data_IF_083377339949
#
_entry.id   IF_083377339949
#
_cell.length_a   1.000
_cell.length_b   1.000
_cell.length_c   1.000
_cell.angle_alpha   90.00
_cell.angle_beta   90.00
_cell.angle_gamma   90.00
#
_symmetry.space_group_name_H-M   'P 1'
#
loop_
_entity.id
_entity.type
_entity.pdbx_description
1 polymer ?
#
# COMPACT_ATOMS: atom_id res chain seq x y z
N UNK A 1 -10.40 6.50 19.56
CA UNK A 1 -9.40 6.25 18.39
C UNK A 1 -9.56 7.66 17.30
N UNK A 2 -8.76 7.61 16.87
CA UNK A 2 -8.48 8.48 15.47
C UNK A 2 -7.53 7.57 14.86
N UNK A 3 -7.68 7.30 13.65
CA UNK A 3 -6.92 6.10 12.66
C UNK A 3 -6.50 7.17 11.34
N UNK A 4 -5.61 7.29 11.31
CA UNK A 4 -5.13 8.41 9.77
C UNK A 4 -3.97 8.09 9.23
N UNK A 5 -3.87 7.88 8.03
CA UNK A 5 -2.56 7.44 7.52
C UNK A 5 -1.99 8.77 6.71
N UNK A 6 -0.66 8.28 6.44
CA UNK A 6 0.26 9.64 5.27
C UNK A 6 1.06 8.37 4.52
N UNK A 7 1.37 9.14 2.84
CA UNK A 7 1.84 8.49 1.91
C UNK A 7 3.60 9.05 2.09
N UNK A 8 4.62 8.14 2.05
CA UNK A 8 5.97 8.27 2.32
C UNK A 8 5.93 8.72 0.54
N UNK A 9 5.54 8.42 -0.24
CA UNK A 9 5.45 7.68 -1.51
C UNK A 9 5.27 6.63 -2.43
N UNK A 10 4.33 6.70 -3.45
CA UNK A 10 3.82 5.60 -4.12
C UNK A 10 3.96 5.25 -5.43
N UNK A 11 4.99 4.40 -6.14
CA UNK A 11 4.89 4.42 -7.01
C UNK A 11 6.25 3.14 -7.48
N UNK A 12 6.73 2.74 -9.08
CA UNK A 12 7.36 1.96 -9.14
C UNK A 12 9.53 2.08 -8.44
N UNK A 13 9.26 3.29 -8.01
CA UNK A 13 10.41 3.51 -7.39
C UNK A 13 10.71 3.19 -5.72
N UNK A 14 9.88 3.35 -5.07
CA UNK A 14 9.39 2.62 -3.71
C UNK A 14 8.24 2.89 -3.38
N UNK A 15 8.07 2.43 -2.40
CA UNK A 15 6.19 2.36 -1.50
C UNK A 15 6.53 2.50 0.09
N UNK A 16 5.67 3.30 0.39
CA UNK A 16 6.10 3.46 1.78
C UNK A 16 5.05 4.46 2.47
N UNK A 17 3.84 3.62 3.12
CA UNK A 17 2.54 4.19 3.69
C UNK A 17 2.69 4.23 5.53
N UNK A 18 2.84 5.03 6.27
CA UNK A 18 2.25 5.46 7.30
C UNK A 18 0.67 5.37 8.00
N UNK A 19 0.62 4.35 8.60
CA UNK A 19 -0.59 3.93 9.43
C UNK A 19 -0.29 4.18 10.93
N UNK A 20 -1.34 5.43 11.46
CA UNK A 20 -1.22 5.81 13.32
C UNK A 20 -2.69 5.52 13.57
N UNK A 21 -2.70 4.48 14.39
CA UNK A 21 -4.07 4.83 15.25
C UNK A 21 -3.72 5.48 17.16
N UNK A 22 -4.32 6.57 17.45
CA UNK A 22 -4.34 7.19 18.45
C UNK A 22 -5.26 7.61 19.29
N UNK A 23 -5.05 7.38 20.80
CA UNK A 23 -6.36 7.77 21.96
C UNK A 23 -5.79 8.88 22.59
N UNK A 24 -5.00 9.77 21.96
CA UNK A 24 -4.41 11.03 22.35
C UNK A 24 -3.32 11.00 23.42
N UNK A 25 -3.09 9.65 24.54
CA UNK A 25 -2.03 9.41 25.25
C UNK A 25 -1.15 8.51 24.51
N UNK A 26 -1.60 7.60 24.17
CA UNK A 26 -0.91 6.19 23.34
C UNK A 26 -1.16 6.46 22.11
N UNK A 27 -0.23 5.67 21.10
CA UNK A 27 0.01 5.78 19.58
C UNK A 27 0.50 4.80 19.19
N UNK A 28 -0.37 4.07 18.25
CA UNK A 28 0.31 2.59 17.21
C UNK A 28 0.85 2.74 16.14
N UNK A 29 2.07 3.18 15.02
CA UNK A 29 2.59 3.72 14.44
C UNK A 29 2.73 2.21 13.13
N UNK A 30 2.61 1.91 12.29
CA UNK A 30 3.09 1.01 11.07
C UNK A 30 3.65 1.68 9.71
N UNK A 31 4.57 1.12 9.72
CA UNK A 31 4.80 1.47 8.31
C UNK A 31 5.00 0.48 7.65
N UNK A 32 4.05 0.52 6.69
CA UNK A 32 3.71 -0.38 5.43
C UNK A 32 4.18 -0.39 4.54
N UNK A 33 5.18 -1.45 3.73
CA UNK A 33 6.28 -1.20 2.87
C UNK A 33 7.32 -0.58 3.41
N UNK A 34 9.14 -0.32 2.57
CA UNK A 34 9.77 0.49 3.30
C UNK A 34 10.81 0.40 2.24
N UNK A 35 9.88 0.53 0.77
CA UNK A 35 10.48 0.64 -0.43
C UNK A 35 12.10 1.57 -0.36
N UNK A 36 11.68 2.91 -0.09
CA UNK A 36 13.36 3.23 0.05
C UNK A 36 14.00 3.23 0.53
N UNK A 37 15.18 3.86 0.31
CA UNK A 37 16.64 4.15 1.24
C UNK A 37 16.22 4.35 2.35
N UNK A 38 17.49 3.90 3.18
CA UNK A 38 17.02 4.31 4.75
C UNK A 38 17.38 5.27 4.89
N UNK A 39 18.30 6.59 4.14
CA UNK A 39 17.97 7.98 4.96
C UNK A 39 16.98 8.57 3.63
N UNK A 40 16.46 8.18 2.80
CA UNK A 40 15.12 8.92 2.03
C UNK A 40 13.71 8.26 3.38
N UNK A 41 13.85 7.13 3.52
CA UNK A 41 12.95 6.74 4.23
C UNK A 41 12.80 7.77 5.64
N UNK A 42 14.06 8.46 6.32
CA UNK A 42 13.47 8.73 7.75
C UNK A 42 13.78 10.20 6.98
N UNK A 43 14.14 11.06 6.46
CA UNK A 43 13.48 12.49 5.78
C UNK A 43 12.06 12.10 5.28
N UNK A 44 11.37 11.44 4.54
CA UNK A 44 10.26 11.02 4.66
C UNK A 44 9.24 11.05 5.72
N UNK A 45 9.78 10.07 6.61
CA UNK A 45 8.92 10.19 8.22
C UNK A 45 9.31 11.66 8.70
N UNK A 46 10.17 11.99 8.73
CA UNK A 46 10.44 13.11 9.31
C UNK A 46 9.33 14.33 9.24
N UNK A 47 9.38 14.61 7.55
CA UNK A 47 8.67 15.47 7.02
C UNK A 47 7.08 15.16 7.62
N UNK A 48 6.76 14.00 8.17
CA UNK A 48 5.58 13.71 8.69
C UNK A 48 5.50 13.64 10.21
N UNK A 49 6.47 14.36 10.70
CA UNK A 49 6.45 14.69 12.27
C UNK A 49 6.88 13.18 13.04
N UNK A 50 7.33 11.89 12.06
CA UNK A 50 7.39 10.60 12.81
C UNK A 50 9.26 9.76 13.05
N UNK A 51 9.40 10.13 14.15
CA UNK A 51 10.73 9.67 14.73
C UNK A 51 10.84 7.85 13.79
N UNK A 52 12.03 7.43 13.24
CA UNK A 52 11.89 5.88 13.14
C UNK A 52 11.70 5.49 14.00
N UNK A 53 12.02 5.26 15.45
CA UNK A 53 12.27 4.76 16.37
C UNK A 53 10.99 4.93 16.97
N UNK A 54 10.05 5.54 16.89
CA UNK A 54 8.86 5.41 16.94
C UNK A 54 7.48 4.46 16.24
N UNK A 55 8.07 3.98 15.63
CA UNK A 55 7.81 2.91 14.93
C UNK A 55 7.14 1.59 15.73
N UNK A 56 6.38 0.98 15.75
CA UNK A 56 6.00 -0.08 16.21
C UNK A 56 6.39 -1.20 15.60
N UNK A 57 5.86 -1.13 14.29
CA UNK A 57 6.36 -2.44 13.17
C UNK A 57 6.27 -1.73 11.93
N UNK A 58 7.20 -2.76 10.75
CA UNK A 58 6.78 -2.73 9.48
C UNK A 58 6.23 -3.83 8.79
N UNK A 59 5.10 -3.58 8.56
CA UNK A 59 4.59 -4.53 7.36
C UNK A 59 5.37 -4.58 6.09
N UNK A 60 4.99 -6.18 5.28
CA UNK A 60 6.21 -5.93 3.85
C UNK A 60 5.03 -6.97 3.26
N UNK A 61 4.53 -6.12 2.35
CA UNK A 61 3.57 -6.70 1.30
C UNK A 61 3.88 -7.94 0.39
N UNK A 62 5.53 -7.90 -0.09
CA UNK A 62 5.83 -9.02 -0.90
C UNK A 62 7.20 -8.62 -1.30
N UNK A 63 8.26 -9.22 -1.97
CA UNK A 63 9.61 -9.16 -1.98
C UNK A 63 10.21 -8.05 -3.30
N UNK A 64 8.94 -7.51 -3.65
CA UNK A 64 9.35 -6.30 -5.18
C UNK A 64 10.66 -5.64 -4.58
N UNK A 65 11.69 -4.87 -5.09
CA UNK A 65 12.44 -3.94 -4.53
C UNK A 65 12.03 -2.67 -4.21
N UNK A 66 10.98 -2.07 -4.55
CA UNK A 66 10.15 -0.73 -4.14
C UNK A 66 9.07 -0.99 -3.43
N UNK A 67 9.26 -2.39 -2.70
CA UNK A 67 7.84 -2.62 -1.31
C UNK A 67 9.04 -3.18 -0.14
N UNK A 68 9.67 -4.21 -0.27
CA UNK A 68 11.10 -4.36 0.70
C UNK A 68 11.95 -3.42 1.12
N UNK A 69 12.75 -3.26 -0.09
CA UNK A 69 13.42 -2.30 -0.15
C UNK A 69 14.96 -2.03 1.31
N UNK A 70 14.79 -1.32 1.84
CA UNK A 70 15.37 -1.27 2.97
C UNK A 70 15.11 -1.77 4.11
N UNK A 71 13.95 -2.30 4.14
CA UNK A 71 13.14 -2.79 5.18
C UNK A 71 13.96 -3.45 6.63
N UNK A 72 14.61 -4.54 6.22
CA UNK A 72 15.00 -5.14 7.14
C UNK A 72 16.49 -4.29 7.37
N UNK A 73 17.07 -3.90 7.06
CA UNK A 73 18.36 -2.77 7.35
C UNK A 73 17.81 -1.92 7.82
N UNK A 74 16.58 -1.35 7.79
CA UNK A 74 16.28 -0.16 8.51
C UNK A 74 15.67 -0.55 9.60
N UNK A 75 14.85 -2.31 10.28
CA UNK A 75 14.17 -2.95 10.66
C UNK A 75 15.23 -2.84 12.20
N UNK A 76 16.64 -3.53 11.51
CA UNK A 76 17.65 -3.42 12.45
C UNK A 76 18.70 -2.59 12.86
N UNK A 77 18.68 -0.97 12.36
CA UNK A 77 18.92 -0.12 12.61
C UNK A 77 18.24 0.77 13.51
N UNK A 78 16.93 0.31 14.17
CA UNK A 78 16.29 1.13 14.94
C UNK A 78 15.43 0.59 15.88
N UNK A 79 15.44 -0.88 15.69
CA UNK A 79 15.00 -1.94 16.31
C UNK A 79 13.59 -2.27 16.60
N UNK A 80 13.09 -1.90 15.02
CA UNK A 80 11.21 -1.82 14.89
C UNK A 80 11.26 -3.86 14.32
N UNK A 81 10.23 -4.43 14.73
CA UNK A 81 10.04 -5.67 14.03
C UNK A 81 9.68 -5.55 12.84
N UNK A 82 9.71 -6.22 11.86
CA UNK A 82 9.37 -6.72 10.42
C UNK A 82 8.34 -7.90 10.68
N UNK A 83 7.13 -7.86 9.90
CA UNK A 83 5.81 -8.89 9.96
C UNK A 83 5.81 -8.53 7.95
N UNK A 84 5.85 -9.81 7.96
CA UNK A 84 5.95 -10.53 6.18
C UNK A 84 5.01 -11.70 6.07
N UNK A 85 4.86 -12.32 4.88
CA UNK A 85 4.74 -13.36 4.78
C UNK A 85 6.12 -14.11 4.33
N UNK A 86 5.59 -15.67 5.12
CA UNK A 86 6.37 -16.76 4.88
C UNK A 86 7.51 -16.87 3.60
N UNK A 87 6.82 -16.98 2.55
CA UNK A 87 6.98 -16.76 1.13
C UNK A 87 7.72 -15.66 0.84
N UNK A 88 7.29 -13.90 1.32
CA UNK A 88 8.02 -13.49 0.84
C UNK A 88 9.37 -13.37 1.78
N UNK A 89 9.44 -13.54 2.94
CA UNK A 89 10.66 -13.85 3.66
C UNK A 89 11.76 -14.71 3.19
N UNK A 90 11.64 -16.01 2.54
CA UNK A 90 12.20 -16.98 1.88
C UNK A 90 13.09 -16.53 0.69
N UNK A 91 11.45 -15.58 -0.12
CA UNK A 91 12.70 -14.71 -1.43
C UNK A 91 13.62 -13.81 -0.69
N UNK A 92 13.52 -13.18 0.12
CA UNK A 92 14.46 -11.87 0.59
C UNK A 92 15.22 -12.30 2.05
N UNK A 93 15.70 -13.31 2.13
CA UNK A 93 16.32 -13.94 3.95
C UNK A 93 17.56 -13.35 3.41
N UNK A 94 18.28 -13.44 2.26
CA UNK A 94 19.92 -12.90 2.16
C UNK A 94 19.96 -11.29 1.79
N UNK A 95 18.98 -10.50 2.18
CA UNK A 95 18.77 -9.05 2.20
C UNK A 95 19.68 -8.49 3.31
N UNK A 96 20.23 -7.57 3.16
CA UNK A 96 21.18 -6.83 4.57
C UNK A 96 20.10 -6.61 5.35
N UNK A 97 20.49 -7.00 6.59
CA UNK A 97 20.02 -7.32 7.77
C UNK A 97 18.72 -8.06 8.08
N UNK A 98 18.44 -8.47 7.16
CA UNK A 98 17.75 -10.01 7.80
C UNK A 98 17.79 -11.02 8.29
N UNK A 99 19.41 -11.08 8.74
CA UNK A 99 19.66 -11.81 9.78
C UNK A 99 19.89 -11.24 11.27
N UNK A 100 19.58 -9.77 11.23
CA UNK A 100 19.67 -9.10 12.35
C UNK A 100 17.79 -8.25 12.90
N UNK A 101 17.03 -8.30 11.63
CA UNK A 101 15.36 -7.81 12.02
C UNK A 101 14.90 -8.82 12.71
N UNK A 102 13.97 -8.19 13.79
CA UNK A 102 13.26 -9.24 14.66
C UNK A 102 12.16 -9.53 13.51
N UNK A 103 11.69 -10.78 12.97
CA UNK A 103 11.18 -11.09 11.56
C UNK A 103 9.77 -11.74 12.08
N UNK A 104 8.73 -11.74 12.30
CA UNK A 104 7.15 -11.95 12.45
C UNK A 104 6.75 -12.26 11.31
N UNK A 105 6.37 -13.70 11.34
CA UNK A 105 5.16 -14.10 10.12
C UNK A 105 3.75 -13.98 10.18
N UNK A 106 3.36 -13.28 9.16
CA UNK A 106 1.58 -13.12 8.76
C UNK A 106 1.16 -14.22 7.87
N UNK A 107 -0.10 -14.14 8.03
CA UNK A 107 -0.92 -15.06 6.64
C UNK A 107 -2.43 -14.55 6.10
N UNK A 108 -2.48 -14.70 4.91
CA UNK A 108 -4.20 -14.25 4.99
C UNK A 108 -4.68 -14.86 5.59
N UNK A 109 -6.19 -14.03 5.74
CA UNK A 109 -7.03 -14.23 6.50
C UNK A 109 -6.64 -14.19 8.19
N UNK A 110 -5.47 -14.38 8.46
CA UNK A 110 -5.44 -14.55 9.76
C UNK A 110 -4.78 -13.65 10.76
N UNK A 111 -6.13 -12.34 11.05
CA UNK A 111 -6.20 -11.12 11.56
C UNK A 111 -4.82 -11.34 12.76
N UNK A 112 -3.88 -10.17 13.18
CA UNK A 112 -3.39 -10.02 14.49
C UNK A 112 -3.66 -8.82 14.92
N UNK A 113 -2.86 -8.30 16.08
CA UNK A 113 -3.03 -6.90 16.87
C UNK A 113 -1.47 -6.62 16.37
N UNK A 114 -1.16 -5.45 16.73
CA UNK A 114 -0.04 -4.41 17.16
C UNK A 114 -0.68 -3.52 17.79
N UNK A 115 -0.54 -3.25 18.85
CA UNK A 115 -0.86 -1.60 20.23
C UNK A 115 -2.58 -2.05 19.90
N UNK A 116 -3.14 -1.16 19.64
CA UNK A 116 -4.34 -0.72 19.23
C UNK A 116 -4.83 -1.02 17.86
N UNK A 117 -3.99 -1.40 16.61
CA UNK A 117 -4.41 -1.82 15.79
C UNK A 117 -4.61 -3.16 15.08
N UNK A 118 -5.66 -3.68 14.89
CA UNK A 118 -6.24 -5.20 14.64
C UNK A 118 -5.89 -4.93 12.85
N UNK A 119 -5.25 -5.70 12.36
CA UNK A 119 -4.91 -5.64 11.03
C UNK A 119 -5.03 -7.12 10.90
N UNK A 120 -5.38 -7.11 9.82
CA UNK A 120 -6.16 -8.40 8.67
C UNK A 120 -5.65 -8.50 7.35
N UNK A 121 -4.49 -9.17 7.04
CA UNK A 121 -4.07 -9.67 6.16
C UNK A 121 -4.89 -10.24 5.34
N UNK A 122 -4.69 -10.33 3.75
CA UNK A 122 -5.31 -10.80 2.73
C UNK A 122 -4.64 -10.77 1.60
N UNK A 123 -4.64 -11.76 0.72
CA UNK A 123 -4.00 -12.25 -0.38
C UNK A 123 -4.73 -11.46 -1.77
N UNK A 124 -3.28 -11.01 -2.67
CA UNK A 124 -3.71 -10.63 -3.83
C UNK A 124 -3.46 -11.57 -4.87
N UNK A 125 -3.76 -11.56 -6.32
CA UNK A 125 -3.16 -12.07 -7.61
C UNK A 125 -1.91 -10.71 -7.57
N UNK A 126 -1.01 -11.19 -7.82
CA UNK A 126 0.75 -10.65 -8.02
C UNK A 126 1.69 -11.69 -8.53
N UNK A 127 3.13 -11.17 -9.02
CA UNK A 127 3.42 -12.11 -9.72
C UNK A 127 4.90 -12.49 -8.49
N UNK A 128 4.38 -12.55 -7.17
CA UNK A 128 5.11 -12.54 -5.75
C UNK A 128 4.97 -14.21 -5.35
N UNK A 129 5.59 -14.45 -4.06
CA UNK A 129 5.49 -15.42 -3.89
C UNK A 129 4.19 -16.28 -2.93
N UNK A 130 4.75 -14.91 -2.06
CA UNK A 130 2.80 -14.73 -1.02
C UNK A 130 2.83 -13.41 -0.91
N UNK A 131 2.15 -13.08 -2.02
CA UNK A 131 1.87 -11.05 -1.50
C UNK A 131 0.77 -11.40 -0.61
N UNK A 132 0.93 -10.30 0.01
CA UNK A 132 -0.21 -10.17 1.14
C UNK A 132 -0.44 -8.45 0.62
N UNK A 133 -2.33 -7.94 1.01
CA UNK A 133 -2.24 -6.25 1.63
C UNK A 133 -3.20 -6.40 2.76
N UNK A 134 -3.11 -5.23 2.97
CA UNK A 134 -3.80 -5.28 4.51
C UNK A 134 -5.11 -4.29 4.90
N UNK A 135 -5.80 -4.71 5.80
CA UNK A 135 -6.81 -3.54 6.26
C UNK A 135 -6.54 -3.21 7.62
N UNK A 136 -6.50 -2.08 7.78
CA UNK A 136 -6.24 -1.80 9.53
C UNK A 136 -7.11 -1.17 9.97
N UNK A 137 -7.54 -1.59 11.27
CA UNK A 137 -9.05 -1.44 12.26
C UNK A 137 -8.51 -1.12 13.47
N UNK A 138 -9.16 0.33 13.56
CA UNK A 138 -9.40 0.63 15.41
C UNK A 138 -10.21 0.27 16.12
N UNK A 139 -11.26 -0.31 15.82
CA UNK A 139 -12.59 -0.90 16.52
C UNK A 139 -13.35 0.21 16.18
N UNK A 140 -13.70 1.14 15.79
CA UNK A 140 -14.16 2.73 15.00
C UNK A 140 -14.10 2.52 13.41
N UNK A 141 -13.01 2.70 12.75
CA UNK A 141 -12.76 3.09 11.59
C UNK A 141 -11.91 1.98 10.54
N UNK A 142 -12.21 1.82 9.21
CA UNK A 142 -10.98 0.93 8.43
C UNK A 142 -10.25 1.25 7.39
N UNK A 143 -9.23 1.21 7.47
CA UNK A 143 -8.52 1.70 5.89
C UNK A 143 -8.01 0.17 5.45
N UNK A 144 -8.56 0.34 3.93
CA UNK A 144 -7.77 -0.73 3.09
C UNK A 144 -6.69 -0.42 2.11
N UNK A 145 -6.12 -0.87 2.00
CA UNK A 145 -5.16 -0.75 1.08
C UNK A 145 -4.56 -1.92 0.21
N UNK A 146 -4.63 -1.62 -1.28
CA UNK A 146 -4.64 -2.40 -2.72
C UNK A 146 -3.80 -1.54 -3.49
N UNK A 147 -2.29 -2.50 -3.40
CA UNK A 147 -1.82 -2.04 -4.48
C UNK A 147 -0.88 -3.09 -4.63
N UNK A 148 -0.54 -3.38 -6.19
CA UNK A 148 -0.25 -4.73 -6.62
C UNK A 148 -0.81 -6.27 -6.85
N UNK A 149 -1.87 -5.28 -7.74
CA UNK A 149 -2.86 -6.73 -8.11
C UNK A 149 -3.05 -6.87 -9.71
N UNK A 150 -3.00 -7.44 -9.81
CA UNK A 150 -3.16 -7.68 -11.34
C UNK A 150 -4.90 -7.54 -11.75
N UNK A 151 -5.86 -8.32 -11.20
CA UNK A 151 -7.12 -8.39 -11.35
C UNK A 151 -7.95 -8.60 -10.28
N UNK A 152 -9.30 -7.86 -10.08
CA UNK A 152 -10.41 -8.09 -9.42
C UNK A 152 -10.36 -9.28 -9.33
N UNK A 153 -11.03 -10.21 -8.04
CA UNK A 153 -11.88 -10.96 -7.28
C UNK A 153 -12.89 -11.43 -6.37
N UNK A 154 -13.89 -12.31 -6.67
CA UNK A 154 -14.94 -12.28 -5.06
C UNK A 154 -14.11 -11.77 -3.67
N UNK A 155 -13.06 -12.49 -3.99
CA UNK A 155 -12.33 -12.72 -2.59
C UNK A 155 -11.87 -11.63 -2.31
N UNK A 156 -11.26 -10.97 -2.98
CA UNK A 156 -10.34 -9.52 -2.97
C UNK A 156 -11.49 -8.66 -2.29
N UNK A 157 -12.47 -8.50 -3.72
CA UNK A 157 -13.57 -7.24 -3.39
C UNK A 157 -14.42 -7.76 -1.66
N UNK A 158 -14.66 -8.94 -1.58
CA UNK A 158 -15.49 -9.41 -0.08
C UNK A 158 -14.38 -8.63 0.75
N UNK A 159 -12.98 -8.91 1.11
CA UNK A 159 -12.03 -8.49 2.27
C UNK A 159 -12.32 -6.25 2.66
N UNK A 160 -12.73 -5.88 1.31
CA UNK A 160 -12.78 -4.05 0.56
C UNK A 160 -14.31 -3.79 1.69
N UNK A 161 -14.93 -4.60 1.50
CA UNK A 161 -16.21 -4.20 2.12
C UNK A 161 -16.01 -3.46 3.28
N UNK A 162 -16.78 -2.90 3.58
CA UNK A 162 -16.99 -1.63 4.75
C UNK A 162 -15.97 -0.86 5.23
N UNK A 163 -15.27 -0.85 4.16
CA UNK A 163 -13.81 0.58 4.28
C UNK A 163 -14.07 2.14 4.38
N UNK A 164 -13.88 2.78 4.92
CA UNK A 164 -13.92 4.07 5.40
C UNK A 164 -12.73 4.82 4.98
N UNK A 165 -11.46 4.21 4.28
CA UNK A 165 -10.94 5.01 3.49
C UNK A 165 -9.80 3.69 3.16
N UNK A 166 -9.95 4.00 1.74
CA UNK A 166 -9.24 2.76 0.67
C UNK A 166 -7.71 3.63 0.12
N UNK A 167 -6.77 3.26 -0.33
CA UNK A 167 -5.48 3.01 -0.53
C UNK A 167 -5.57 2.30 -1.57
N UNK A 168 -6.02 2.54 -3.27
CA UNK A 168 -6.47 2.16 -4.23
C UNK A 168 -5.11 2.45 -5.39
N UNK A 169 -4.43 1.22 -5.56
CA UNK A 169 -4.11 0.88 -7.10
C UNK A 169 -4.49 1.48 -8.52
N UNK A 170 -4.14 2.40 -9.19
CA UNK A 170 -4.28 3.23 -10.12
C UNK A 170 -2.96 2.99 -11.42
N UNK A 171 -2.33 1.93 -11.49
CA UNK A 171 -1.29 1.54 -12.01
C UNK A 171 -0.97 2.16 -13.47
N UNK A 172 -1.86 2.31 -13.93
CA UNK A 172 -1.51 2.60 -15.94
C UNK A 172 -3.20 2.67 -16.47
N UNK A 173 -2.72 3.41 -17.44
CA UNK A 173 -4.00 3.83 -18.61
C UNK A 173 -3.74 2.52 -19.74
N UNK A 174 -4.41 1.99 -19.85
CA UNK A 174 -4.61 0.97 -21.24
C UNK A 174 -4.22 1.42 -22.32
N UNK A 175 -4.50 2.52 -22.99
CA UNK A 175 -4.26 3.10 -23.58
C UNK A 175 -2.56 3.33 -23.91
N UNK A 176 -1.97 3.95 -23.06
CA UNK A 176 -0.68 4.31 -22.59
C UNK A 176 0.11 3.49 -22.65
N UNK A 177 -0.43 2.33 -21.54
CA UNK A 177 0.54 1.19 -21.84
C UNK A 177 0.63 0.20 -23.52
N UNK A 178 -0.59 0.29 -24.10
CA UNK A 178 -0.09 -0.14 -25.40
C UNK A 178 0.38 0.20 -26.08
N UNK A 179 0.49 2.00 -25.86
CA UNK A 179 1.11 2.48 -27.13
C UNK A 179 2.62 2.76 -26.43
N UNK A 180 2.59 2.75 -25.24
CA UNK A 180 4.04 2.90 -24.64
C UNK A 180 5.37 2.10 -25.39
N UNK A 181 6.68 2.76 -25.16
CA UNK A 181 8.21 1.53 -25.73
C UNK A 181 8.55 0.75 -25.27
N UNK A 182 8.05 -0.10 -24.05
CA UNK A 182 8.06 -1.04 -23.83
C UNK A 182 7.84 -2.50 -24.65
N UNK A 183 9.26 -3.16 -24.20
CA UNK A 183 8.69 -4.40 -24.73
C UNK A 183 7.02 -5.33 -24.85
N UNK A 184 6.78 -6.02 -25.55
CA UNK A 184 5.94 -6.78 -25.85
C UNK A 184 5.72 -7.70 -24.54
N UNK A 185 6.31 -8.26 -24.11
CA UNK A 185 6.54 -9.30 -22.74
C UNK A 185 6.64 -8.59 -21.43
N UNK A 186 7.09 -6.99 -21.34
CA UNK A 186 6.87 -6.22 -20.17
C UNK A 186 5.05 -5.46 -19.96
N UNK A 187 4.38 -4.82 -21.21
CA UNK A 187 3.37 -4.90 -21.48
C UNK A 187 2.37 -6.09 -20.95
N UNK A 188 2.51 -7.82 -21.38
CA UNK A 188 1.60 -8.44 -20.73
C UNK A 188 1.80 -8.80 -19.84
N UNK A 189 3.21 -8.63 -18.91
CA UNK A 189 3.68 -8.88 -17.39
C UNK A 189 2.74 -7.69 -16.69
N UNK A 190 2.54 -6.36 -17.20
CA UNK A 190 1.92 -4.83 -16.18
C UNK A 190 0.50 -5.14 -16.64
N UNK A 191 -0.08 -5.63 -17.79
CA UNK A 191 -1.41 -5.54 -18.00
C UNK A 191 -2.13 -7.09 -17.73
N UNK A 192 -1.57 -7.33 -17.61
CA UNK A 192 -1.76 -9.50 -17.19
C UNK A 192 -2.42 -9.56 -15.78
N UNK A 193 -3.13 -10.79 -15.70
CA UNK A 193 -4.09 -11.27 -14.07
C UNK A 193 -3.23 -11.44 -12.61
N UNK A 194 -1.58 -11.29 -12.83
CA UNK A 194 -0.57 -11.35 -11.92
C UNK A 194 0.59 -9.99 -12.17
N UNK A 195 -0.23 -8.95 -12.92
CA UNK A 195 0.70 -7.44 -12.86
C UNK A 195 -0.36 -6.80 -12.19
N UNK A 196 -0.82 -5.26 -12.77
CA UNK A 196 -1.13 -3.85 -11.88
C UNK A 196 -2.38 -3.81 -12.70
N UNK A 197 -3.26 -3.02 -11.43
CA UNK A 197 -4.92 -2.92 -11.94
C UNK A 197 -4.24 -1.63 -13.11
N UNK A 198 -5.11 -1.73 -14.17
CA UNK A 198 -5.69 -0.63 -15.00
C UNK A 198 -6.64 0.56 -14.37
N UNK A 199 -6.84 1.49 -14.45
CA UNK A 199 -7.66 2.59 -14.12
C UNK A 199 -8.85 2.50 -13.95
N UNK A 200 -9.43 1.48 -15.14
CA UNK A 200 -10.48 1.41 -15.42
C UNK A 200 -11.17 -0.28 -14.34
N UNK A 201 -10.13 -0.95 -14.15
CA UNK A 201 -10.34 -2.14 -13.32
C UNK A 201 -10.58 -1.45 -11.78
N UNK A 202 -9.50 -0.40 -11.09
CA UNK A 202 -9.49 -0.19 -10.35
C UNK A 202 -10.97 1.08 -9.92
N UNK A 203 -11.44 1.44 -11.10
CA UNK A 203 -12.75 2.38 -10.71
C UNK A 203 -14.31 1.35 -10.69
N UNK A 204 -13.20 -0.06 -11.32
CA UNK A 204 -15.10 -0.96 -11.35
C UNK A 204 -14.68 -1.50 -9.79
N UNK A 205 -13.49 -2.06 -8.88
CA UNK A 205 -13.46 -2.54 -7.53
C UNK A 205 -13.95 -1.65 -6.59
N UNK A 206 -14.13 -0.37 -7.10
CA UNK A 206 -14.11 0.94 -6.39
C UNK A 206 -15.51 1.00 -6.08
N UNK A 207 -16.41 0.64 -7.41
CA UNK A 207 -17.91 0.81 -7.44
C UNK A 207 -18.38 -0.01 -6.60
N UNK A 208 -17.78 -1.47 -7.07
CA UNK A 208 -18.51 -2.55 -6.31
C UNK A 208 -18.12 -2.23 -4.59
N UNK A 209 -17.51 -1.65 -4.52
CA UNK A 209 -17.40 -1.71 -2.79
C UNK A 209 -17.73 -0.21 -2.13
N UNK A 210 -18.04 0.49 -2.85
CA UNK A 210 -18.42 1.55 -2.18
C UNK A 210 -19.41 1.50 -1.37
N UNK A 211 -19.70 2.60 -0.35
CA UNK A 211 -21.14 2.44 0.28
C UNK A 211 -21.01 3.93 1.38
N UNK A 212 -21.60 4.50 1.80
CA UNK A 212 -21.84 5.88 2.05
C UNK A 212 -20.63 6.69 3.37
N UNK A 213 -20.50 5.48 4.13
CA UNK A 213 -19.19 4.94 4.97
C UNK A 213 -17.42 5.74 4.68
N UNK A 214 -17.94 5.20 2.90
CA UNK A 214 -15.91 5.42 2.37
C UNK A 214 -16.07 6.88 2.52
N UNK A 215 -15.32 8.00 2.78
CA UNK A 215 -15.08 9.15 2.91
C UNK A 215 -14.30 9.39 1.88
N UNK A 216 -12.58 8.29 2.27
CA UNK A 216 -11.34 8.73 1.71
C UNK A 216 -11.14 7.71 0.73
N UNK A 217 -10.84 8.32 -0.23
CA UNK A 217 -10.17 6.84 -1.63
C UNK A 217 -8.79 7.65 -1.96
N UNK A 218 -7.71 7.61 -1.82
CA UNK A 218 -6.41 7.70 -2.57
C UNK A 218 -6.32 7.20 -3.66
N UNK A 219 -6.06 7.08 -4.35
CA UNK A 219 -5.41 6.82 -6.20
C UNK A 219 -3.71 6.57 -5.56
N UNK A 220 -3.12 5.45 -5.96
CA UNK A 220 -1.75 5.22 -5.68
C UNK A 220 -1.08 4.08 -6.54
N UNK A 221 0.08 4.15 -6.59
CA UNK A 221 0.68 2.97 -7.36
C UNK A 221 0.36 3.43 -8.46
N UNK A 222 0.80 4.66 -8.53
CA UNK A 222 0.97 5.09 -10.32
C UNK A 222 2.32 4.88 -11.60
N UNK A 223 1.94 4.56 -12.29
CA UNK A 223 2.73 4.26 -13.43
C UNK A 223 3.78 5.53 -13.70
N UNK A 224 4.74 6.03 -14.04
CA UNK A 224 5.49 7.05 -13.97
C UNK A 224 5.22 6.99 -15.41
N UNK A 225 5.49 6.32 -16.14
CA UNK A 225 5.58 5.85 -17.83
C UNK A 225 4.15 5.95 -18.88
N UNK A 226 3.09 5.36 -17.58
CA UNK A 226 1.87 4.92 -18.11
C UNK A 226 0.60 4.95 -17.86
N UNK A 227 0.84 6.11 -16.88
CA UNK A 227 -0.43 6.75 -16.21
C UNK A 227 -0.30 7.96 -16.31
N UNK A 228 -0.98 9.44 -15.89
CA UNK A 228 -1.15 10.40 -15.15
C UNK A 228 -2.08 10.80 -14.30
N UNK A 229 -1.65 11.51 -13.40
CA UNK A 229 -2.62 11.71 -12.58
C UNK A 229 -4.09 11.76 -12.46
N UNK A 230 -4.16 12.99 -13.76
CA UNK A 230 -5.53 13.37 -14.37
C UNK A 230 -6.26 11.84 -14.52
N UNK A 231 -5.43 10.88 -15.20
CA UNK A 231 -6.10 9.59 -15.31
C UNK A 231 -6.76 8.86 -14.55
N UNK A 232 -5.99 8.47 -13.42
CA UNK A 232 -6.42 7.82 -12.15
C UNK A 232 -7.35 8.85 -12.03
N UNK A 233 -7.50 9.95 -11.39
CA UNK A 233 -8.33 10.82 -11.05
C UNK A 233 -9.86 10.86 -11.34
N UNK A 234 -9.70 10.99 -12.88
CA UNK A 234 -10.56 10.86 -13.51
C UNK A 234 -11.08 9.55 -13.40
N UNK A 235 -10.57 8.56 -13.49
CA UNK A 235 -11.48 7.16 -13.72
C UNK A 235 -12.06 6.83 -11.92
N UNK A 236 -11.17 7.18 -10.89
CA UNK A 236 -11.79 7.40 -9.41
C UNK A 236 -13.05 8.30 -8.80
N UNK A 237 -12.82 9.32 -9.65
CA UNK A 237 -13.92 10.51 -9.25
C UNK A 237 -14.91 9.89 -10.19
N UNK A 238 -15.11 9.11 -11.14
CA UNK A 238 -16.16 8.70 -11.80
C UNK A 238 -16.91 7.31 -11.14
N UNK A 239 -16.44 6.51 -10.59
CA UNK A 239 -16.62 5.46 -9.84
C UNK A 239 -17.00 6.33 -8.21
N UNK A 240 -16.98 7.45 -8.33
CA UNK A 240 -17.62 8.09 -6.40
C UNK A 240 -18.48 8.62 -7.36
N UNK A 241 -18.63 9.50 -8.17
CA UNK A 241 -19.82 10.12 -8.73
C UNK A 241 -18.95 12.43 -7.89
N UNK A 242 -17.64 12.31 -8.10
CA UNK A 242 -16.88 13.48 -7.22
C UNK A 242 -16.43 14.05 -8.49
N UNK A 243 -15.90 15.52 -8.29
CA UNK A 243 -15.04 16.25 -9.24
C UNK A 243 -13.63 15.51 -8.95
N UNK A 244 -12.97 15.17 -10.26
CA UNK A 244 -11.48 14.93 -10.13
C UNK A 244 -10.36 15.39 -9.53
N UNK A 245 -11.18 16.77 -8.94
CA UNK A 245 -10.02 17.51 -8.33
C UNK A 245 -10.13 17.32 -6.58
N UNK A 246 -11.15 16.38 -6.41
CA UNK A 246 -11.11 15.78 -5.19
C UNK A 246 -10.73 14.35 -5.07
N UNK A 247 -10.50 13.80 -5.90
CA UNK A 247 -9.80 12.79 -5.58
C UNK A 247 -8.08 13.10 -5.40
N UNK A 248 -7.34 13.00 -4.17
CA UNK A 248 -5.92 12.70 -3.97
C UNK A 248 -5.38 11.87 -4.73
N UNK A 249 -3.90 12.16 -4.45
CA UNK A 249 -3.50 11.11 -5.46
C UNK A 249 -1.62 11.03 -4.51
N UNK A 250 -1.53 9.47 -4.40
CA UNK A 250 -0.42 9.30 -3.96
C UNK A 250 1.13 9.58 -4.62
N UNK A 251 1.70 10.69 -4.27
CA UNK A 251 2.80 10.91 -5.14
C UNK A 251 4.32 10.16 -4.84
N UNK A 252 4.80 9.54 -6.10
CA UNK A 252 6.08 8.85 -6.05
C UNK A 252 6.85 9.64 -5.21
N UNK A 253 7.01 11.27 -5.58
CA UNK A 253 8.10 12.02 -4.62
C UNK A 253 7.60 12.68 -3.84
N UNK A 254 6.70 13.36 -3.47
CA UNK A 254 5.98 13.91 -2.36
C UNK A 254 5.11 13.28 -1.78
N UNK A 255 5.04 11.90 -1.71
CA UNK A 255 3.31 11.47 -1.48
C UNK A 255 2.59 12.23 -0.94
N UNK A 256 2.19 12.21 0.28
CA UNK A 256 0.83 12.90 0.83
C UNK A 256 0.74 12.93 2.00
N UNK A 257 0.36 14.23 2.76
CA UNK A 257 0.40 14.72 4.33
C UNK A 257 -0.94 13.63 4.81
N UNK A 258 -0.81 13.52 6.24
CA UNK A 258 -1.97 12.78 7.22
C UNK A 258 -3.39 13.14 6.64
N UNK A 259 -4.37 12.03 6.45
CA UNK A 259 -5.60 11.93 5.87
C UNK A 259 -6.05 11.03 7.33
N UNK A 260 -7.33 11.62 7.25
CA UNK A 260 -8.10 10.76 8.65
C UNK A 260 -8.96 9.52 7.99
N UNK A 261 -9.35 8.77 8.59
CA UNK A 261 -10.30 7.38 8.08
C UNK A 261 -11.38 7.68 9.00
#
# INVERSE_FOLDING_TARGET
>A
MALRFASLGSGSEGNALLVESSDGTTSTRILLDCGFGIRETVRRLERLGCAPASLDAILVTHEHGDHIGSAYAFAAKYSVPVWTSHGTYRATASLRGADRAAVRFCRADDAFSIGDLRILPYTVPHDAREPLQFIFDDGARRLGVLTDAGMSTEYLCGHLTGLHAFVLECNHDREMLANSAYPWSLKQRIGGDFGHLANDIAAAILARVRHDGLHTVVAAHLSKQNNTPELAATAIASALGVATGDVPIADQEAGFDWQAV
#
